data_IF_887718375859
#
_entry.id   IF_887718375859
#
_cell.length_a   1.000
_cell.length_b   1.000
_cell.length_c   1.000
_cell.angle_alpha   90.00
_cell.angle_beta   90.00
_cell.angle_gamma   90.00
#
_symmetry.space_group_name_H-M   'P 1'
#
loop_
_entity.id
_entity.type
_entity.pdbx_description
1 polymer ?
#
# COMPACT_ATOMS: atom_id res chain seq x y z
N UNK A 1 -4.95 -18.83 -41.30
CA UNK A 1 -4.92 -17.18 -40.81
C UNK A 1 -5.25 -17.93 -39.18
N UNK A 2 -3.90 -17.70 -38.68
CA UNK A 2 -4.50 -17.89 -37.08
C UNK A 2 -5.35 -16.81 -36.57
N UNK A 3 -6.15 -17.67 -35.86
CA UNK A 3 -7.37 -16.86 -35.00
C UNK A 3 -6.77 -16.29 -33.82
N UNK A 4 -6.23 -15.05 -34.00
CA UNK A 4 -5.91 -14.51 -32.52
C UNK A 4 -7.36 -14.07 -31.93
N UNK A 5 -7.10 -14.95 -30.33
CA UNK A 5 -8.24 -14.46 -29.54
C UNK A 5 -8.14 -12.98 -29.22
N UNK A 6 -8.78 -12.51 -28.91
CA UNK A 6 -8.28 -10.72 -28.09
C UNK A 6 -8.18 -10.97 -26.97
N UNK A 7 -7.09 -10.80 -26.29
CA UNK A 7 -6.54 -10.98 -25.06
C UNK A 7 -7.74 -9.92 -24.18
N UNK A 8 -8.23 -11.04 -22.82
CA UNK A 8 -9.06 -10.38 -22.29
C UNK A 8 -7.93 -9.06 -21.50
N UNK A 9 -8.80 -7.98 -21.70
CA UNK A 9 -8.60 -6.48 -20.92
C UNK A 9 -9.02 -6.56 -19.43
N UNK A 10 -7.90 -6.86 -18.57
CA UNK A 10 -8.17 -6.87 -17.48
C UNK A 10 -9.42 -6.13 -16.54
N UNK A 11 -9.76 -5.88 -15.46
CA UNK A 11 -10.54 -4.82 -15.01
C UNK A 11 -10.34 -3.74 -14.22
N UNK A 12 -8.39 -3.45 -14.67
CA UNK A 12 -7.76 -2.65 -13.91
C UNK A 12 -7.28 -1.59 -15.14
N UNK A 13 -7.23 -0.62 -14.89
CA UNK A 13 -5.61 0.63 -15.82
C UNK A 13 -4.90 0.54 -15.20
N UNK A 14 -4.85 1.06 -14.27
CA UNK A 14 -3.22 0.65 -13.25
C UNK A 14 -2.78 -0.07 -11.61
N UNK A 15 -1.60 -0.89 -11.95
CA UNK A 15 -1.59 -1.17 -10.88
C UNK A 15 -0.48 -0.73 -9.90
N UNK A 16 -0.55 -0.73 -8.49
CA UNK A 16 0.21 -0.30 -7.71
C UNK A 16 0.55 -1.66 -6.28
N UNK A 17 1.91 -0.99 -5.88
CA UNK A 17 2.10 -1.78 -5.27
C UNK A 17 2.37 -1.36 -3.70
N UNK A 18 1.98 -1.51 -2.75
CA UNK A 18 1.19 -0.83 -1.85
C UNK A 18 2.03 -1.63 -0.39
N UNK A 19 2.75 -1.09 0.79
CA UNK A 19 3.35 -1.59 1.59
C UNK A 19 2.70 -0.91 3.08
N UNK A 20 2.75 -2.06 4.35
CA UNK A 20 2.29 -1.57 5.38
C UNK A 20 3.14 -1.53 6.18
N UNK A 21 3.95 -0.60 6.57
CA UNK A 21 5.10 -0.05 7.69
C UNK A 21 4.34 -0.12 9.21
N UNK A 22 5.54 -0.03 10.08
CA UNK A 22 4.79 0.08 11.68
C UNK A 22 5.32 -0.77 12.40
N UNK A 23 5.37 -0.15 13.89
CA UNK A 23 5.81 -1.34 15.01
C UNK A 23 4.81 -2.50 14.86
N UNK A 24 5.14 -3.37 15.46
CA UNK A 24 4.60 -4.22 16.10
C UNK A 24 3.12 -4.26 16.75
N UNK A 25 1.94 -5.17 15.96
CA UNK A 25 0.87 -5.19 17.19
C UNK A 25 0.08 -3.60 16.44
N UNK A 26 0.87 -2.81 15.93
CA UNK A 26 0.14 -1.60 15.75
C UNK A 26 -1.35 -2.50 14.75
N UNK A 27 -1.69 -3.40 14.25
CA UNK A 27 -2.40 -3.36 13.08
C UNK A 27 -2.63 -3.51 11.96
N UNK A 28 -1.24 -3.60 11.06
CA UNK A 28 -0.98 -3.45 9.92
C UNK A 28 -1.88 -4.53 8.98
N UNK A 29 -1.49 -6.18 9.54
CA UNK A 29 -2.06 -7.04 9.21
C UNK A 29 -3.66 -7.12 9.04
N UNK A 30 -4.29 -6.61 10.07
CA UNK A 30 -6.03 -6.40 10.65
C UNK A 30 -6.10 -5.39 9.63
N UNK A 31 -5.85 -4.45 9.30
CA UNK A 31 -5.97 -3.47 8.10
C UNK A 31 -6.58 -4.03 6.57
N UNK A 32 -5.36 -4.78 6.08
CA UNK A 32 -4.84 -5.54 5.00
C UNK A 32 -6.28 -6.34 5.07
N UNK A 33 -6.45 -7.36 6.09
CA UNK A 33 -7.16 -8.27 6.14
C UNK A 33 -8.85 -7.63 6.49
N UNK A 34 -9.00 -6.40 6.19
CA UNK A 34 -10.11 -5.94 6.73
C UNK A 34 -10.38 -5.21 5.24
N UNK A 35 -9.61 -4.82 4.60
CA UNK A 35 -9.54 -4.15 3.47
C UNK A 35 -9.82 -5.11 2.15
N UNK A 36 -9.53 -6.58 2.33
CA UNK A 36 -9.18 -7.41 1.13
C UNK A 36 -10.65 -8.02 1.70
N UNK A 37 -11.28 -8.45 2.89
CA UNK A 37 -12.11 -10.07 3.05
C UNK A 37 -13.05 -9.02 4.17
N UNK A 38 -13.11 -8.04 4.45
CA UNK A 38 -14.60 -7.48 5.11
C UNK A 38 -14.42 -7.89 6.94
N UNK A 39 -13.49 -8.55 6.99
CA UNK A 39 -13.40 -9.49 8.35
C UNK A 39 -12.04 -8.66 9.09
N UNK A 40 -12.30 -9.20 10.80
CA UNK A 40 -11.38 -8.77 11.66
C UNK A 40 -11.44 -9.93 12.85
N UNK A 41 -9.74 -10.27 12.74
CA UNK A 41 -10.07 -11.39 13.97
C UNK A 41 -9.12 -10.56 14.88
N UNK A 42 -9.15 -11.50 16.33
CA UNK A 42 -8.68 -10.73 17.95
C UNK A 42 -7.53 -11.73 17.78
N UNK A 43 -7.76 -12.93 17.54
CA UNK A 43 -6.09 -13.56 17.32
C UNK A 43 -5.78 -13.51 15.44
N UNK A 44 -4.23 -13.26 15.72
CA UNK A 44 -3.37 -13.45 14.78
C UNK A 44 -1.83 -13.57 15.30
N UNK A 45 -1.19 -14.71 14.36
CA UNK A 45 -0.06 -15.29 14.58
C UNK A 45 0.57 -14.26 14.19
N UNK A 46 2.17 -14.06 14.19
CA UNK A 46 3.07 -13.09 14.17
C UNK A 46 2.99 -13.14 12.60
N UNK A 47 2.82 -11.90 11.33
CA UNK A 47 3.25 -11.80 10.30
C UNK A 47 4.76 -12.31 9.78
N UNK A 48 4.66 -13.21 8.88
CA UNK A 48 5.93 -13.76 8.10
C UNK A 48 5.80 -12.84 7.17
N UNK A 49 6.36 -11.41 6.30
CA UNK A 49 6.18 -10.95 5.15
C UNK A 49 5.74 -11.76 3.80
N UNK A 50 4.57 -12.01 3.55
CA UNK A 50 4.15 -12.38 2.48
C UNK A 50 2.81 -11.42 1.40
N UNK A 51 2.96 -11.42 0.23
CA UNK A 51 1.85 -10.22 -0.68
C UNK A 51 0.37 -11.50 0.44
N UNK A 52 -0.63 -10.43 0.95
CA UNK A 52 -1.56 -10.92 1.80
C UNK A 52 -2.81 -10.97 0.85
N UNK A 53 -2.72 -10.01 -0.17
CA UNK A 53 -3.79 -10.32 -1.29
C UNK A 53 -3.53 -8.66 -2.36
N UNK A 54 -4.75 -8.55 -3.36
CA UNK A 54 -4.94 -7.31 -4.05
C UNK A 54 -6.23 -6.80 -3.93
N UNK A 55 -6.59 -5.77 -4.29
CA UNK A 55 -7.99 -4.95 -4.23
C UNK A 55 -7.73 -3.95 -5.52
N UNK A 56 -8.90 -4.25 -6.12
CA UNK A 56 -9.10 -3.01 -6.80
C UNK A 56 -9.72 -2.53 -6.63
N UNK A 57 -9.53 -0.82 -6.92
CA UNK A 57 -10.16 0.32 -6.38
C UNK A 57 -10.37 1.47 -7.37
N UNK A 58 -11.68 2.28 -7.59
CA UNK A 58 -11.55 3.40 -8.29
C UNK A 58 -10.72 4.20 -8.08
N UNK A 59 -10.32 5.35 -8.54
CA UNK A 59 -9.57 6.36 -9.30
C UNK A 59 -9.47 7.38 -9.99
N UNK A 60 -9.39 9.15 -9.80
CA UNK A 60 -9.91 9.83 -10.38
C UNK A 60 -11.34 10.02 -10.31
N UNK A 61 -11.66 11.03 -11.44
CA UNK A 61 -13.62 11.43 -11.70
C UNK A 61 -13.63 9.94 -12.25
N UNK A 62 -14.61 10.07 -12.21
CA UNK A 62 -15.83 10.84 -11.02
C UNK A 62 -15.97 10.23 -10.08
N UNK A 63 -15.38 9.00 -9.06
CA UNK A 63 -15.35 8.64 -7.97
C UNK A 63 -14.50 9.53 -6.90
N UNK A 64 -13.45 9.80 -7.35
CA UNK A 64 -12.80 10.94 -6.44
C UNK A 64 -13.64 11.93 -5.78
N UNK A 65 -14.47 12.59 -6.81
CA UNK A 65 -15.45 13.90 -5.88
C UNK A 65 -16.35 12.69 -5.00
N UNK A 66 -17.20 12.11 -5.39
CA UNK A 66 -18.27 11.18 -4.91
C UNK A 66 -17.60 10.82 -3.65
N UNK A 67 -16.90 10.51 -3.42
CA UNK A 67 -16.06 9.86 -2.58
C UNK A 67 -15.06 10.71 -1.11
N UNK A 68 -14.81 12.02 -1.83
CA UNK A 68 -13.85 13.10 -0.88
C UNK A 68 -13.01 13.02 -0.73
N UNK A 69 -11.94 12.02 -2.23
CA UNK A 69 -10.82 11.53 -1.98
C UNK A 69 -9.65 12.41 -2.47
N UNK A 70 -8.66 12.46 -2.47
CA UNK A 70 -7.66 13.78 -3.38
C UNK A 70 -7.70 14.84 -3.47
N UNK A 71 -8.71 15.52 -2.76
CA UNK A 71 -8.95 17.42 -2.98
C UNK A 71 -7.95 18.02 -2.06
N UNK A 72 -6.94 18.67 -2.18
CA UNK A 72 -6.35 19.64 -1.00
C UNK A 72 -7.37 20.51 -0.78
N UNK A 73 -8.20 21.27 -1.16
CA UNK A 73 -9.22 22.32 -1.11
C UNK A 73 -10.94 22.01 -1.70
N UNK A 74 -11.20 21.21 -1.69
CA UNK A 74 -12.49 20.80 -2.04
C UNK A 74 -12.44 21.05 -2.85
N UNK A 75 -12.18 21.59 -3.96
CA UNK A 75 -12.96 21.75 -5.63
C UNK A 75 -12.43 20.53 -6.68
N UNK A 76 -13.52 19.77 -6.64
CA UNK A 76 -13.44 18.34 -7.44
C UNK A 76 -13.81 19.33 -8.70
N UNK A 77 -12.86 18.87 -9.56
CA UNK A 77 -12.80 19.43 -11.20
C UNK A 77 -14.45 18.32 -11.53
N UNK A 78 -15.26 18.83 -11.74
CA UNK A 78 -16.44 18.12 -12.40
C UNK A 78 -16.12 17.91 -14.05
N UNK A 79 -15.72 16.70 -14.47
CA UNK A 79 -15.22 16.26 -15.63
C UNK A 79 -16.36 15.54 -15.61
N UNK A 80 -17.67 16.09 -16.12
CA UNK A 80 -18.87 15.08 -16.75
C UNK A 80 -18.73 13.97 -17.67
N UNK A 81 -17.71 13.25 -17.70
CA UNK A 81 -17.66 12.69 -18.79
C UNK A 81 -16.15 11.62 -19.20
N UNK A 82 -15.37 11.67 -18.00
CA UNK A 82 -14.59 10.41 -18.01
C UNK A 82 -14.73 8.74 -17.38
N UNK A 83 -14.49 8.15 -18.00
CA UNK A 83 -14.77 6.66 -18.03
C UNK A 83 -14.00 7.16 -16.58
N UNK A 84 -14.71 5.88 -15.45
CA UNK A 84 -13.97 5.23 -14.05
C UNK A 84 -13.17 5.01 -14.20
N UNK A 85 -11.46 5.10 -14.17
CA UNK A 85 -10.30 4.81 -14.10
C UNK A 85 -10.10 3.49 -12.82
N UNK A 86 -9.76 2.39 -12.84
CA UNK A 86 -9.53 1.72 -11.70
C UNK A 86 -7.58 1.10 -11.44
N UNK A 87 -7.43 0.95 -9.93
CA UNK A 87 -6.53 0.72 -10.04
C UNK A 87 -6.19 -0.64 -8.90
N UNK A 88 -5.35 -1.13 -9.17
CA UNK A 88 -5.11 -2.72 -8.45
C UNK A 88 -4.13 -2.63 -7.72
N UNK A 89 -4.52 -2.58 -6.53
CA UNK A 89 -3.46 -2.22 -4.89
C UNK A 89 -3.48 -3.87 -4.87
N UNK A 90 -1.73 -4.12 -4.82
CA UNK A 90 -0.90 -5.25 -4.76
C UNK A 90 -0.08 -5.24 -3.33
N UNK A 91 -0.87 -5.70 -2.50
CA UNK A 91 -0.78 -5.35 -0.70
C UNK A 91 0.23 -6.18 -0.02
N UNK A 92 1.15 -5.61 0.46
CA UNK A 92 2.34 -6.51 0.88
C UNK A 92 2.60 -5.73 2.68
N UNK A 93 1.98 -6.81 3.39
CA UNK A 93 2.24 -6.74 4.39
C UNK A 93 3.68 -7.24 5.66
N UNK A 94 3.86 -5.96 5.59
CA UNK A 94 5.28 -6.61 6.63
C UNK A 94 5.48 -6.92 8.31
N UNK A 95 6.50 -7.39 7.99
CA UNK A 95 6.56 -7.95 9.93
C UNK A 95 7.10 -6.76 10.60
N UNK A 96 6.37 -6.29 11.92
CA UNK A 96 6.31 -5.44 12.61
C UNK A 96 7.86 -5.60 13.52
N UNK A 97 8.07 -6.58 13.47
CA UNK A 97 9.30 -7.28 14.23
C UNK A 97 10.71 -6.52 14.03
N UNK A 98 11.36 -5.47 14.46
CA UNK A 98 13.16 -5.18 14.62
C UNK A 98 13.33 -6.26 14.23
N UNK A 99 13.92 -7.58 14.28
CA UNK A 99 14.55 -8.63 14.17
C UNK A 99 14.56 -8.70 12.74
N UNK A 100 13.47 -8.09 11.92
CA UNK A 100 13.17 -8.65 10.61
C UNK A 100 13.68 -7.58 10.38
N UNK A 101 14.23 -6.32 10.15
CA UNK A 101 14.50 -5.28 9.20
C UNK A 101 14.97 -5.28 8.13
N UNK A 102 16.29 -6.34 7.92
CA UNK A 102 16.58 -6.98 6.47
C UNK A 102 15.86 -7.50 5.91
N UNK A 103 14.88 -8.45 5.74
CA UNK A 103 13.52 -9.10 5.05
C UNK A 103 12.25 -8.50 4.76
N UNK A 104 12.48 -7.14 5.82
CA UNK A 104 11.31 -5.93 5.58
C UNK A 104 11.81 -5.10 4.62
N UNK A 105 12.93 -4.64 4.43
CA UNK A 105 13.89 -3.60 2.96
C UNK A 105 13.60 -4.33 2.04
N UNK A 106 13.44 -5.58 1.63
CA UNK A 106 13.43 -6.12 0.29
C UNK A 106 11.93 -6.10 -0.23
N UNK A 107 10.38 -5.68 0.42
CA UNK A 107 9.93 -5.24 0.34
C UNK A 107 9.56 -4.25 -0.08
N UNK A 108 10.52 -3.24 -0.05
CA UNK A 108 9.63 -1.62 -0.13
C UNK A 108 10.33 -1.55 -1.78
N UNK A 109 11.68 -1.95 -2.21
CA UNK A 109 11.48 -2.08 -3.82
C UNK A 109 10.32 -2.23 -4.41
N UNK A 110 10.15 -0.82 -5.49
CA UNK A 110 9.52 -1.17 -6.10
C UNK A 110 8.05 -0.89 -5.66
N UNK A 111 7.75 -0.39 -4.36
CA UNK A 111 6.27 0.14 -3.99
C UNK A 111 6.28 1.65 -4.34
N UNK A 112 5.38 1.96 -4.38
CA UNK A 112 4.93 3.33 -4.85
C UNK A 112 3.74 3.98 -3.92
N UNK A 113 3.00 3.30 -3.27
CA UNK A 113 2.45 3.62 -1.69
C UNK A 113 2.89 2.73 -0.65
N UNK A 114 2.63 3.66 0.56
CA UNK A 114 3.06 2.89 1.78
C UNK A 114 1.67 3.52 2.96
N UNK A 115 1.27 2.46 3.63
CA UNK A 115 0.97 3.35 5.17
C UNK A 115 1.89 2.75 5.90
N UNK A 116 1.91 4.06 6.71
CA UNK A 116 2.69 3.69 8.08
C UNK A 116 1.87 4.00 8.96
N UNK A 117 1.41 3.10 9.91
CA UNK A 117 1.01 2.60 10.82
C UNK A 117 1.42 2.45 12.36
N UNK A 118 0.81 3.40 12.99
CA UNK A 118 0.79 3.55 14.56
C UNK A 118 -0.35 3.35 14.97
N UNK A 119 0.00 2.98 16.43
CA UNK A 119 -1.44 2.66 17.47
C UNK A 119 -2.12 3.67 18.03
N UNK A 120 -3.17 4.00 17.93
CA UNK A 120 -3.81 5.48 18.92
C UNK A 120 -3.69 5.50 20.70
N UNK A 121 -3.77 4.56 20.94
CA UNK A 121 -3.50 3.98 22.39
C UNK A 121 -2.07 3.85 22.65
N UNK A 122 -1.11 3.89 22.05
CA UNK A 122 0.57 3.14 22.39
C UNK A 122 1.78 4.67 21.48
N UNK A 123 1.89 5.47 22.17
CA UNK A 123 2.73 6.68 22.43
C UNK A 123 3.94 5.93 21.33
N UNK A 124 4.56 4.81 21.90
CA UNK A 124 6.16 4.25 21.11
C UNK A 124 5.49 4.34 19.99
N UNK A 125 4.77 3.51 19.42
CA UNK A 125 4.95 3.07 17.63
C UNK A 125 4.23 4.53 17.37
N UNK A 126 3.94 5.77 17.61
CA UNK A 126 4.23 6.67 16.90
C UNK A 126 5.35 7.42 16.91
N UNK A 127 6.10 7.48 18.02
CA UNK A 127 8.11 7.83 18.16
C UNK A 127 8.16 7.50 17.03
N UNK A 128 8.84 5.40 17.22
CA UNK A 128 9.02 5.37 15.58
C UNK A 128 8.52 5.32 14.70
N UNK A 129 7.58 5.69 14.58
CA UNK A 129 7.19 6.15 12.71
C UNK A 129 8.20 6.46 11.98
N UNK A 130 8.81 7.58 12.57
CA UNK A 130 9.61 8.54 11.92
C UNK A 130 11.05 7.43 11.67
N UNK A 131 11.45 6.88 12.70
CA UNK A 131 12.93 5.56 11.89
C UNK A 131 12.30 4.67 10.67
N UNK A 132 10.87 4.18 10.95
CA UNK A 132 10.40 3.53 9.65
C UNK A 132 10.12 4.17 8.30
N UNK A 133 9.73 5.27 8.60
CA UNK A 133 9.79 6.63 7.26
C UNK A 133 10.74 6.56 6.78
N UNK A 134 12.21 7.01 7.38
CA UNK A 134 13.30 7.30 7.29
C UNK A 134 14.24 5.85 6.26
N UNK A 135 13.67 4.81 7.26
CA UNK A 135 13.83 3.21 6.18
C UNK A 135 13.65 3.30 5.10
N UNK A 136 12.52 3.26 4.80
CA UNK A 136 11.13 3.42 4.20
C UNK A 136 12.00 4.28 2.36
N UNK A 137 12.37 5.43 3.02
CA UNK A 137 12.31 6.51 2.23
C UNK A 137 13.91 6.00 1.55
N UNK A 138 14.93 5.43 2.38
CA UNK A 138 16.12 5.29 1.47
C UNK A 138 16.21 4.09 0.85
N UNK A 139 15.07 3.11 0.59
CA UNK A 139 14.92 1.91 -0.40
C UNK A 139 14.02 2.19 -1.08
N UNK A 140 12.91 3.11 -1.04
CA UNK A 140 11.80 2.67 -2.10
C UNK A 140 11.66 3.46 -3.08
N UNK A 141 11.03 3.93 -4.47
CA UNK A 141 10.98 4.45 -5.80
C UNK A 141 10.75 6.27 -4.76
N UNK A 142 11.59 7.04 -5.88
CA UNK A 142 11.35 8.53 -5.57
C UNK A 142 10.32 8.46 -5.94
N UNK A 143 9.67 9.87 -4.96
CA UNK A 143 8.33 9.78 -4.96
C UNK A 143 7.07 9.08 -4.55
N UNK A 144 7.77 8.04 -3.77
CA UNK A 144 7.15 6.96 -2.46
C UNK A 144 5.63 7.91 -2.26
N UNK A 145 4.72 7.54 -2.40
CA UNK A 145 3.22 8.01 -1.54
C UNK A 145 3.09 7.38 -0.15
N UNK A 146 3.54 8.29 0.50
CA UNK A 146 3.02 7.80 2.19
C UNK A 146 1.75 8.38 3.29
N UNK A 147 0.98 7.34 3.19
CA UNK A 147 -0.08 7.72 4.27
C UNK A 147 0.27 7.54 5.48
N UNK A 148 0.08 8.62 6.52
CA UNK A 148 0.05 8.25 8.31
C UNK A 148 -1.40 7.58 8.57
N UNK A 149 -1.32 6.37 9.52
CA UNK A 149 -2.29 5.52 9.77
C UNK A 149 -2.58 5.79 11.11
N UNK A 150 -3.14 6.39 12.25
CA UNK A 150 -3.79 5.81 13.43
C UNK A 150 -4.46 4.78 13.61
N UNK A 151 -3.85 4.01 14.14
CA UNK A 151 -4.97 2.96 13.81
C UNK A 151 -5.98 2.45 15.45
N UNK A 152 -6.57 1.62 15.64
CA UNK A 152 -7.37 1.15 16.79
C UNK A 152 -8.03 2.49 17.74
N UNK A 153 -8.47 3.39 16.56
CA UNK A 153 -9.26 4.39 17.36
C UNK A 153 -9.92 4.17 18.17
N UNK A 154 -11.17 3.14 17.74
CA UNK A 154 -12.01 2.46 18.83
C UNK A 154 -11.83 2.15 20.23
N UNK A 155 -10.72 1.79 20.51
CA UNK A 155 -9.86 1.51 21.49
C UNK A 155 -10.10 3.05 22.15
N UNK A 156 -9.53 4.24 21.65
CA UNK A 156 -9.16 5.27 21.82
C UNK A 156 -10.20 6.36 21.79
N UNK A 157 -11.71 5.67 21.62
CA UNK A 157 -13.09 6.83 21.72
C UNK A 157 -13.53 5.83 22.95
N UNK A 158 -13.01 4.71 23.38
CA UNK A 158 -13.47 4.47 25.24
C UNK A 158 -12.82 4.90 26.06
N UNK A 159 -13.59 5.17 27.27
CA UNK A 159 -13.01 6.07 28.33
C UNK A 159 -12.91 4.91 29.37
N UNK A 160 -11.96 5.93 30.31
CA UNK A 160 -11.36 4.51 31.22
C UNK A 160 -12.54 4.68 32.26
N UNK A 161 -12.65 3.49 33.46
CA UNK A 161 -13.19 3.57 34.33
C UNK A 161 -12.95 4.34 35.71
N UNK A 162 -11.73 5.06 35.33
CA UNK A 162 -11.06 5.80 36.01
C UNK A 162 -10.79 7.03 35.80
N UNK A 163 -11.64 8.15 36.15
CA UNK A 163 -12.00 9.25 36.03
C UNK A 163 -11.56 10.09 34.17
N UNK A 164 -12.43 9.52 33.50
CA UNK A 164 -12.75 10.10 32.47
C UNK A 164 -12.00 10.37 31.52
N UNK A 165 -10.76 9.83 31.80
CA UNK A 165 -9.47 9.72 30.33
C UNK A 165 -10.04 8.98 29.47
N UNK A 166 -9.56 9.04 28.05
CA UNK A 166 -9.60 8.56 26.71
C UNK A 166 -8.25 7.12 26.83
N UNK A 167 -8.28 6.29 25.96
CA UNK A 167 -6.68 5.71 26.15
C UNK A 167 -6.29 6.35 25.34
N UNK A 168 -6.52 7.20 24.50
CA UNK A 168 -5.63 7.94 23.00
C UNK A 168 -4.36 8.48 23.81
N UNK A 169 -3.39 7.47 23.69
CA UNK A 169 -2.15 8.57 23.41
C UNK A 169 -1.36 9.68 22.78
N UNK A 170 -1.96 9.70 21.64
CA UNK A 170 -1.66 10.95 20.82
C UNK A 170 -2.57 11.00 20.08
N UNK A 171 -2.86 12.56 20.05
CA UNK A 171 -3.97 13.16 18.96
C UNK A 171 -3.84 13.33 17.78
N UNK A 172 -4.72 13.56 17.57
CA UNK A 172 -5.32 13.67 15.97
C UNK A 172 -4.17 15.19 15.27
N UNK A 173 -4.08 16.23 15.88
CA UNK A 173 -3.38 17.46 15.89
C UNK A 173 -2.07 16.98 15.79
N UNK A 174 -1.89 16.75 17.05
CA UNK A 174 -0.24 16.01 16.85
C UNK A 174 0.44 15.00 15.83
N UNK A 175 -0.36 14.44 15.42
CA UNK A 175 -0.31 13.33 13.90
C UNK A 175 -0.17 14.02 12.71
N UNK A 176 -0.93 14.96 12.65
CA UNK A 176 -1.50 16.15 11.21
C UNK A 176 -0.04 17.22 11.26
N UNK A 177 0.20 17.73 12.83
CA UNK A 177 1.37 18.43 12.38
C UNK A 177 2.56 17.89 12.24
N UNK A 178 2.73 16.66 12.18
CA UNK A 178 3.91 15.46 12.32
C UNK A 178 4.11 15.43 10.91
N UNK A 179 2.63 14.95 10.24
CA UNK A 179 2.62 14.96 8.82
C UNK A 179 2.99 16.01 8.04
N UNK A 180 2.67 16.92 8.46
CA UNK A 180 2.99 18.57 7.82
C UNK A 180 4.61 18.56 8.05
N UNK A 181 5.26 18.58 9.11
CA UNK A 181 6.59 18.53 9.30
C UNK A 181 7.89 17.35 8.19
N UNK A 182 7.18 16.27 8.65
CA UNK A 182 7.93 15.25 7.59
C UNK A 182 7.42 14.66 6.29
N UNK A 183 6.48 16.22 5.44
CA UNK A 183 6.30 15.59 4.24
C UNK A 183 5.16 14.73 4.17
N UNK A 184 4.70 14.12 4.97
CA UNK A 184 3.49 12.85 4.75
C UNK A 184 2.15 13.24 4.29
N UNK A 185 1.68 12.58 3.44
CA UNK A 185 0.93 13.16 2.47
C UNK A 185 -0.78 13.51 3.23
N UNK A 186 -1.06 12.54 4.19
CA UNK A 186 -2.37 12.67 4.76
C UNK A 186 -2.30 12.18 6.03
N UNK A 187 -2.94 12.43 7.15
CA UNK A 187 -3.16 11.39 8.66
C UNK A 187 -4.83 11.32 8.04
N UNK A 188 -4.92 9.51 8.89
CA UNK A 188 -6.40 9.14 8.57
C UNK A 188 -6.37 7.71 9.95
N UNK A 189 -7.27 8.55 10.50
CA UNK A 189 -7.75 7.59 12.17
C UNK A 189 -8.21 6.02 11.14
N UNK A 190 -8.24 5.31 11.71
CA UNK A 190 -8.67 3.88 11.55
C UNK A 190 -8.95 2.95 12.71
N UNK A 191 -10.13 2.01 12.47
CA UNK A 191 -10.11 1.00 13.34
C UNK A 191 -10.38 -0.42 12.59
N UNK A 192 -9.15 -0.98 12.25
CA UNK A 192 -9.69 -2.70 11.88
C UNK A 192 -10.63 -3.27 12.55
N UNK A 193 -11.04 -3.15 13.72
CA UNK A 193 -11.84 -3.86 14.29
C UNK A 193 -13.16 -3.30 13.85
N UNK A 194 -13.71 -2.47 13.51
CA UNK A 194 -14.84 -1.70 12.96
C UNK A 194 -14.98 -1.67 11.69
N UNK A 195 -13.94 -1.23 11.14
CA UNK A 195 -13.91 -1.36 9.64
C UNK A 195 -13.34 0.57 9.19
N UNK A 196 -13.60 1.63 9.90
CA UNK A 196 -13.93 2.65 10.45
C UNK A 196 -12.66 3.55 9.94
N UNK A 197 -12.38 4.37 8.84
CA UNK A 197 -11.71 4.90 8.05
C UNK A 197 -10.38 3.66 7.34
N UNK A 198 -10.49 2.48 7.58
CA UNK A 198 -9.83 1.57 6.79
C UNK A 198 -10.02 1.77 4.71
N UNK A 199 -10.69 1.85 4.62
CA UNK A 199 -10.75 2.19 3.16
C UNK A 199 -10.78 3.67 2.73
N UNK A 200 -11.26 4.21 3.20
CA UNK A 200 -10.21 5.53 3.12
C UNK A 200 -9.11 5.97 3.04
N UNK A 201 -8.36 5.32 3.85
CA UNK A 201 -6.89 5.35 4.33
C UNK A 201 -6.18 4.59 2.71
N UNK A 202 -6.77 3.29 2.36
CA UNK A 202 -6.24 3.14 0.94
C UNK A 202 -6.52 3.65 0.09
N UNK A 203 -7.42 4.10 -0.28
CA UNK A 203 -8.22 4.77 -1.43
C UNK A 203 -7.53 6.41 -1.70
N UNK A 204 -7.07 7.08 -0.41
CA UNK A 204 -6.50 8.25 -0.22
C UNK A 204 -4.93 8.13 -1.06
N UNK A 205 -4.36 6.63 -0.85
CA UNK A 205 -3.11 6.63 -0.91
C UNK A 205 -2.85 6.34 -2.73
N UNK A 206 -4.20 5.27 -2.80
CA UNK A 206 -4.20 4.92 -4.34
C UNK A 206 -4.54 6.46 -5.33
N UNK A 207 -5.43 7.15 -4.99
CA UNK A 207 -5.85 8.73 -5.61
C UNK A 207 -4.82 9.13 -5.74
N UNK A 208 -3.77 9.45 -4.60
CA UNK A 208 -2.35 10.34 -4.55
C UNK A 208 -1.62 9.74 -5.83
N UNK A 209 -1.72 8.73 -6.07
CA UNK A 209 -0.53 8.07 -6.84
C UNK A 209 -0.91 8.19 -8.00
N UNK A 210 -2.36 7.81 -8.45
CA UNK A 210 -2.99 8.08 -9.35
C UNK A 210 -3.00 9.76 -10.20
N UNK A 211 -2.74 10.58 -9.14
CA UNK A 211 -2.30 12.57 -9.64
C UNK A 211 -0.93 12.53 -9.79
N UNK A 212 -0.36 11.35 -9.15
CA UNK A 212 1.23 11.32 -9.75
C UNK A 212 1.48 10.97 -11.19
N UNK A 213 0.59 9.86 -11.13
CA UNK A 213 0.52 9.01 -12.72
C UNK A 213 0.10 10.10 -14.13
N UNK A 214 -0.71 11.07 -13.57
CA UNK A 214 -1.76 12.27 -14.52
C UNK A 214 -0.61 13.30 -14.61
N UNK A 215 0.46 13.52 -13.26
CA UNK A 215 1.63 14.56 -13.44
C UNK A 215 2.94 14.43 -14.10
N UNK A 216 2.71 13.20 -14.65
CA UNK A 216 3.39 12.81 -15.53
C UNK A 216 5.36 11.97 -14.70
N UNK A 217 5.01 11.92 -12.93
CA UNK A 217 5.99 11.56 -12.31
C UNK A 217 6.54 10.10 -12.33
N UNK A 218 5.55 9.85 -12.62
CA UNK A 218 6.03 7.79 -12.67
C UNK A 218 6.06 7.55 -14.36
N UNK A 219 6.94 6.86 -14.35
CA UNK A 219 7.45 6.13 -16.39
C UNK A 219 6.72 4.93 -15.46
N UNK A 220 5.20 4.72 -16.72
CA UNK A 220 4.68 3.40 -16.66
C UNK A 220 5.41 2.33 -17.59
N UNK A 221 6.43 2.45 -18.36
CA UNK A 221 6.82 1.49 -19.26
C UNK A 221 7.99 1.03 -18.39
N UNK A 222 8.95 1.81 -17.30
CA UNK A 222 9.64 0.73 -16.85
C UNK A 222 9.46 -0.47 -15.36
N UNK A 223 10.07 -1.57 -15.97
CA UNK A 223 9.65 -2.56 -15.12
C UNK A 223 10.05 -2.24 -13.87
N UNK A 224 11.34 -1.46 -13.69
CA UNK A 224 11.51 -0.97 -11.92
C UNK A 224 10.56 -0.02 -11.43
N UNK A 225 9.18 0.63 -12.08
CA UNK A 225 8.47 1.21 -11.68
C UNK A 225 7.26 0.51 -10.76
N UNK A 226 6.92 1.53 -9.76
CA UNK A 226 6.06 0.52 -8.82
C UNK A 226 4.82 0.68 -9.44
N UNK A 227 4.32 1.78 -10.56
CA UNK A 227 3.08 1.38 -10.88
C UNK A 227 3.15 1.42 -12.34
N UNK A 228 2.25 0.35 -13.23
CA UNK A 228 2.23 -0.24 -14.18
C UNK A 228 0.97 0.38 -14.73
N UNK A 229 1.02 1.11 -15.93
CA UNK A 229 -0.01 1.21 -16.63
C UNK A 229 -0.34 0.04 -17.74
N UNK A 230 -1.80 -0.22 -17.85
CA UNK A 230 -2.11 -1.36 -18.56
C UNK A 230 -2.67 -0.55 -20.03
N UNK A 231 -1.73 -1.06 -21.06
CA UNK A 231 -1.73 -0.46 -22.45
C UNK A 231 -1.00 0.40 -23.33
N UNK A 232 0.07 1.12 -21.94
CA UNK A 232 1.27 2.02 -21.98
C UNK A 232 2.52 1.35 -22.81
N UNK A 233 2.68 0.08 -22.34
CA UNK A 233 3.65 -0.73 -22.56
C UNK A 233 3.92 -1.61 -23.91
N UNK A 234 2.68 -1.41 -24.85
CA UNK A 234 2.50 -2.09 -26.06
C UNK A 234 3.21 -1.34 -27.06
N UNK A 235 4.16 -1.01 -27.03
CA UNK A 235 5.12 -0.63 -28.24
C UNK A 235 4.79 -1.84 -29.47
N UNK A 236 5.12 -1.01 -30.55
CA UNK A 236 4.49 -1.86 -32.02
C UNK A 236 6.07 -2.69 -32.29
N UNK A 237 5.95 -3.96 -31.70
CA UNK A 237 6.85 -4.42 -32.10
C UNK A 237 6.48 -5.77 -32.36
N UNK A 238 6.58 -6.11 -33.37
CA UNK A 238 6.95 -7.13 -34.26
C UNK A 238 7.28 -8.64 -33.73
N UNK A 239 6.76 -9.51 -32.91
CA UNK A 239 7.36 -10.80 -32.95
C UNK A 239 8.35 -11.48 -32.16
N UNK A 240 7.17 -11.37 -30.40
CA UNK A 240 7.60 -12.42 -29.53
C UNK A 240 6.71 -12.23 -28.32
N UNK A 241 5.78 -13.38 -28.33
CA UNK A 241 4.93 -13.69 -27.42
C UNK A 241 5.91 -14.26 -25.90
N UNK A 242 5.65 -13.55 -24.87
CA UNK A 242 6.62 -13.48 -23.44
C UNK A 242 5.73 -15.30 -23.00
N UNK A 243 6.67 -15.79 -23.08
CA UNK A 243 6.78 -17.47 -22.55
C UNK A 243 6.55 -17.22 -20.90
N UNK A 244 5.81 -17.29 -20.17
CA UNK A 244 5.62 -17.56 -18.86
C UNK A 244 6.08 -18.59 -18.56
N UNK A 245 6.94 -18.23 -18.16
CA UNK A 245 7.68 -19.40 -16.87
C UNK A 245 7.35 -19.69 -15.69
N UNK A 246 6.90 -20.68 -15.61
CA UNK A 246 6.45 -21.04 -13.92
C UNK A 246 7.42 -21.71 -13.69
N UNK A 247 7.83 -21.15 -12.56
CA UNK A 247 8.75 -21.53 -12.02
C UNK A 247 8.24 -22.55 -10.80
N UNK A 248 8.27 -23.94 -10.94
CA UNK A 248 8.01 -24.94 -9.89
C UNK A 248 9.41 -24.87 -9.02
N UNK A 249 9.11 -25.02 -7.68
CA UNK A 249 10.18 -25.43 -6.70
C UNK A 249 10.15 -27.32 -6.84
N UNK A 250 11.46 -27.34 -8.12
CA UNK A 250 11.75 -28.60 -8.48
C UNK A 250 13.12 -28.70 -8.71
N UNK A 251 14.18 -27.86 -9.50
CA UNK A 251 15.25 -27.88 -10.00
C UNK A 251 16.37 -27.00 -9.32
N UNK A 252 16.47 -26.80 -8.05
CA UNK A 252 17.25 -26.82 -7.11
C UNK A 252 18.30 -27.79 -6.72
N UNK A 253 18.07 -28.86 -6.97
CA UNK A 253 18.94 -30.30 -6.42
C UNK A 253 19.49 -30.87 -7.80
N UNK A 254 19.97 -30.16 -8.85
CA UNK A 254 20.53 -30.97 -9.31
C UNK A 254 21.37 -30.34 -10.31
N UNK A 255 22.56 -29.73 -9.55
CA UNK A 255 24.02 -29.12 -10.30
C UNK A 255 25.40 -29.17 -8.83
N UNK A 256 25.82 -29.90 -8.01
CA UNK A 256 26.51 -30.54 -7.66
C UNK A 256 27.38 -31.30 -7.80
N UNK A 257 27.69 -31.31 -8.51
CA UNK A 257 29.68 -32.27 -8.87
C UNK A 257 30.25 -31.64 -10.26
N UNK A 258 31.34 -30.91 -9.70
CA UNK A 258 32.18 -31.68 -8.96
C UNK A 258 33.57 -31.54 -10.25
N UNK A 259 34.06 -30.68 -10.86
CA UNK A 259 35.17 -30.71 -11.14
C UNK A 259 36.67 -30.21 -11.31
N UNK A 260 37.66 -31.09 -10.62
CA UNK A 260 38.29 -31.36 -10.30
C UNK A 260 39.65 -31.43 -11.43
N UNK A 261 41.03 -30.62 -11.02
CA UNK A 261 42.19 -31.03 -11.28
C UNK A 261 42.55 -31.80 -12.53
N UNK A 262 43.37 -31.66 -13.53
CA UNK A 262 44.47 -31.68 -13.89
C UNK A 262 44.89 -30.73 -15.46
#
# INVERSE_FOLDING_TARGET
MPNITPVPTPPWNYIAKLVCIGDSATGKSSLTIRLCEGRFSASHDVTIGVEFGSRIVPVGPPANASLGIGAPNGEARHTNSAEQKKMKLSLWDTAGQETYKSITRSYFRGASGALLVFDITRRSSFESATGWLNDLRQIAEEGIVVILVGNKSDLAAQSTDVEGGTKRAVSKEEAEDWCRRENVVKYVETSAKSGEGVEQAFLEVAERIYQNIEAGKYDLTDRRSGVKGYGTGAGREKGKAPKTVNLTMNDAVKNGQGRGCC
#
